data_IF_065941400040
#
_entry.id   IF_065941400040
#
_cell.length_a   1.000
_cell.length_b   1.000
_cell.length_c   1.000
_cell.angle_alpha   90.00
_cell.angle_beta   90.00
_cell.angle_gamma   90.00
#
_symmetry.space_group_name_H-M   'P 1'
#
loop_
_entity.id
_entity.type
_entity.pdbx_description
1 polymer ?
#
# COMPACT_ATOMS: atom_id res chain seq x y z
N UNK A 1 11.42 13.78 10.85
CA UNK A 1 11.43 12.31 11.50
C UNK A 1 11.86 12.39 12.99
N UNK A 2 10.50 11.59 13.89
CA UNK A 2 11.15 11.18 14.99
C UNK A 2 10.58 9.97 15.33
N UNK A 3 11.32 9.35 14.91
CA UNK A 3 11.64 7.55 15.62
C UNK A 3 10.95 7.26 16.48
N UNK A 4 9.56 6.18 16.75
CA UNK A 4 9.06 5.96 17.71
C UNK A 4 9.59 4.40 18.29
N UNK A 5 10.70 4.06 17.69
CA UNK A 5 10.90 2.56 17.40
C UNK A 5 9.77 1.24 18.03
N UNK A 6 8.95 1.61 17.33
CA UNK A 6 7.57 0.26 17.59
C UNK A 6 7.77 -0.82 16.93
N UNK A 7 7.70 -1.92 17.47
CA UNK A 7 8.02 -3.39 16.56
C UNK A 7 7.25 -3.41 15.48
N UNK A 8 8.35 -4.18 14.84
CA UNK A 8 8.00 -4.86 13.86
C UNK A 8 7.26 -6.34 14.11
N UNK A 9 6.28 -6.48 13.92
CA UNK A 9 5.18 -8.02 13.87
C UNK A 9 4.86 -8.26 12.78
N UNK A 10 4.66 -9.77 12.87
CA UNK A 10 3.87 -10.99 11.90
C UNK A 10 2.64 -10.82 11.67
N UNK A 11 2.18 -10.17 10.61
CA UNK A 11 1.00 -10.34 10.28
C UNK A 11 0.19 -11.18 9.81
N UNK A 12 -0.89 -11.86 10.34
CA UNK A 12 -1.74 -13.22 9.77
C UNK A 12 -2.82 -13.26 9.34
N UNK A 13 -3.31 -13.73 8.44
CA UNK A 13 -4.83 -13.95 8.08
C UNK A 13 -5.63 -14.32 9.47
N UNK A 14 -6.96 -13.61 9.10
CA UNK A 14 -7.96 -13.92 9.73
C UNK A 14 -9.09 -13.23 9.41
N UNK A 15 -10.55 -13.37 10.21
CA UNK A 15 -11.99 -13.30 10.19
C UNK A 15 -12.22 -11.69 9.11
N UNK A 16 -11.59 -12.10 8.00
CA UNK A 16 -11.93 -10.51 6.48
C UNK A 16 -10.75 -9.77 6.21
N UNK A 17 -9.57 -10.54 6.83
CA UNK A 17 -7.73 -10.14 6.40
C UNK A 17 -7.62 -11.43 5.77
N UNK A 18 -6.76 -10.87 4.59
CA UNK A 18 -6.48 -11.79 3.87
C UNK A 18 -5.43 -11.37 2.86
N UNK A 19 -4.40 -12.48 3.24
CA UNK A 19 -2.73 -12.26 2.70
C UNK A 19 -2.47 -12.49 1.71
N UNK A 20 -1.65 -11.72 0.38
CA UNK A 20 -0.93 -12.70 -0.48
C UNK A 20 -0.12 -13.83 -0.03
N UNK A 21 0.47 -14.01 1.21
CA UNK A 21 1.29 -15.27 1.41
C UNK A 21 0.96 -15.67 2.63
N UNK A 22 1.69 -16.49 3.60
CA UNK A 22 0.92 -16.91 5.10
C UNK A 22 1.48 -16.00 6.02
N UNK A 23 2.38 -15.14 6.08
CA UNK A 23 2.75 -13.94 7.19
C UNK A 23 3.40 -13.10 6.27
N UNK A 24 3.23 -11.58 6.46
CA UNK A 24 3.60 -10.39 6.31
C UNK A 24 3.81 -9.62 7.53
N UNK A 25 4.99 -8.76 7.13
CA UNK A 25 5.60 -7.80 8.48
C UNK A 25 5.34 -6.57 8.16
N UNK A 26 4.87 -6.06 9.33
CA UNK A 26 4.36 -4.56 9.62
C UNK A 26 4.80 -3.86 11.17
N UNK A 27 4.61 -2.47 10.84
CA UNK A 27 4.59 -1.97 12.71
C UNK A 27 3.36 -2.25 13.33
N UNK A 28 3.17 -2.59 14.49
CA UNK A 28 2.49 -3.30 15.79
C UNK A 28 1.14 -2.78 15.51
N UNK A 29 1.06 -1.00 15.18
CA UNK A 29 -0.16 -0.36 15.09
C UNK A 29 -0.82 -0.68 13.72
N UNK A 30 -0.11 -0.40 13.02
CA UNK A 30 -0.48 -0.85 11.35
C UNK A 30 -1.07 -2.08 11.58
N UNK A 31 -0.33 -3.68 12.02
CA UNK A 31 -1.05 -4.69 11.97
C UNK A 31 -3.00 -4.64 12.87
N UNK A 32 -2.72 -3.60 13.89
CA UNK A 32 -3.90 -3.80 14.71
C UNK A 32 -5.01 -2.85 14.20
N UNK A 33 -4.23 -1.78 13.50
CA UNK A 33 -5.53 -1.14 12.30
C UNK A 33 -6.20 -2.08 11.10
N UNK A 34 -5.18 -2.56 10.80
CA UNK A 34 -5.65 -3.29 9.30
C UNK A 34 -6.78 -4.62 10.18
N UNK A 35 -6.41 -5.14 11.25
CA UNK A 35 -7.81 -6.25 11.70
C UNK A 35 -8.92 -5.66 12.55
N UNK A 36 -8.76 -3.92 12.74
CA UNK A 36 -9.88 -3.15 12.93
C UNK A 36 -10.54 -2.69 11.60
N UNK A 37 -10.15 -3.31 10.77
CA UNK A 37 -10.74 -2.53 9.29
C UNK A 37 -11.38 -4.19 8.54
N UNK A 38 -10.64 -4.89 8.72
CA UNK A 38 -11.25 -6.07 8.47
C UNK A 38 -12.18 -6.71 9.57
N UNK A 39 -12.35 -6.15 10.58
CA UNK A 39 -13.69 -6.82 11.31
C UNK A 39 -14.29 -6.11 11.05
N UNK A 40 -14.54 -4.79 10.79
CA UNK A 40 -15.67 -3.96 10.51
C UNK A 40 -16.64 -4.17 8.73
N UNK A 41 -15.11 -4.18 8.09
CA UNK A 41 -16.05 -5.27 6.91
C UNK A 41 -16.52 -6.46 6.97
N UNK A 42 -16.06 -7.75 7.44
CA UNK A 42 -16.36 -8.93 7.88
C UNK A 42 -17.51 -8.80 8.21
N UNK A 43 -18.22 -8.05 8.93
CA UNK A 43 -19.94 -7.85 9.10
C UNK A 43 -20.77 -7.94 8.31
N UNK A 44 -20.21 -6.96 6.77
CA UNK A 44 -20.73 -6.73 5.75
C UNK A 44 -20.89 -7.81 4.90
N UNK A 45 -20.10 -8.93 5.10
CA UNK A 45 -20.16 -9.96 4.04
C UNK A 45 -18.47 -9.66 3.15
N UNK A 46 -17.55 -8.38 3.79
CA UNK A 46 -16.70 -8.03 2.75
C UNK A 46 -15.14 -8.22 3.96
N UNK A 47 -13.94 -8.37 2.49
CA UNK A 47 -13.08 -8.11 3.86
C UNK A 47 -11.75 -7.05 3.16
N UNK A 48 -10.38 -7.12 3.69
CA UNK A 48 -9.18 -6.62 3.02
C UNK A 48 -8.51 -7.66 2.72
N UNK A 49 -8.05 -7.43 1.37
CA UNK A 49 -6.84 -8.65 0.97
C UNK A 49 -5.85 -7.60 0.52
N UNK A 50 -4.54 -8.31 1.26
CA UNK A 50 -3.04 -7.53 1.93
C UNK A 50 -2.54 -8.07 0.10
N UNK A 51 -1.86 -6.98 -0.73
CA UNK A 51 -0.96 -7.21 -1.54
C UNK A 51 0.95 -7.57 -1.27
N UNK A 52 0.75 -6.40 0.01
CA UNK A 52 1.99 -5.84 0.08
C UNK A 52 2.55 -5.22 1.54
N UNK A 53 3.19 -5.27 2.58
CA UNK A 53 3.33 -4.63 3.82
C UNK A 53 5.28 -4.21 3.47
N UNK A 54 5.64 -4.83 4.57
CA UNK A 54 7.10 -4.31 4.45
C UNK A 54 7.64 -4.82 3.49
N UNK A 55 8.39 -3.92 2.76
CA UNK A 55 9.57 -4.21 1.84
C UNK A 55 11.11 -4.09 2.12
N UNK A 56 11.76 -5.07 2.09
CA UNK A 56 13.52 -4.83 2.40
C UNK A 56 14.26 -3.99 1.26
N UNK A 57 14.99 -3.24 1.67
CA UNK A 57 15.90 -2.47 0.76
C UNK A 57 16.45 -3.08 0.07
N UNK A 58 16.69 -4.61 -0.29
CA UNK A 58 17.46 -5.35 -1.27
C UNK A 58 15.70 -5.81 -2.29
N UNK A 59 14.78 -5.59 -1.75
CA UNK A 59 13.37 -6.45 -2.68
C UNK A 59 12.63 -4.85 -3.46
N UNK A 60 13.42 -3.42 -2.35
CA UNK A 60 12.97 -2.46 -3.47
C UNK A 60 14.28 -2.14 -4.45
N UNK A 61 14.77 -2.52 -4.07
CA UNK A 61 16.39 -2.23 -5.60
C UNK A 61 15.63 -3.50 -6.73
N UNK A 62 15.48 -5.06 -5.90
CA UNK A 62 15.07 -5.24 -7.20
C UNK A 62 13.58 -5.08 -8.04
N UNK A 63 12.47 -4.53 -7.04
CA UNK A 63 11.46 -4.30 -7.78
C UNK A 63 11.85 -3.05 -8.43
N UNK A 64 12.81 -2.44 -8.05
CA UNK A 64 13.08 -1.13 -9.16
C UNK A 64 13.85 -1.40 -10.67
N UNK A 65 14.41 -2.52 -10.66
CA UNK A 65 15.41 -2.73 -11.42
C UNK A 65 13.76 -3.84 -12.56
N UNK A 66 13.19 -4.87 -11.66
CA UNK A 66 12.12 -5.39 -12.84
C UNK A 66 11.34 -4.17 -13.38
N UNK A 67 10.75 -2.85 -12.91
CA UNK A 67 10.43 -1.88 -13.67
C UNK A 67 10.99 -1.48 -14.68
N UNK A 68 12.67 -1.16 -14.62
CA UNK A 68 13.14 -0.68 -15.76
C UNK A 68 13.22 -1.75 -16.54
N UNK A 69 13.18 -3.21 -16.38
CA UNK A 69 13.45 -4.24 -17.61
C UNK A 69 11.89 -4.38 -17.72
N UNK A 70 10.96 -4.23 -16.99
CA UNK A 70 9.82 -4.23 -18.08
C UNK A 70 9.20 -2.83 -19.11
N UNK A 71 10.02 -2.10 -18.88
CA UNK A 71 9.52 -0.87 -20.18
C UNK A 71 10.95 -0.55 -20.92
N UNK A 72 11.62 -1.12 -20.21
CA UNK A 72 13.14 -0.98 -21.17
C UNK A 72 12.92 -0.59 -23.10
N UNK A 73 12.26 -1.76 -23.27
CA UNK A 73 12.03 -1.70 -24.96
C UNK A 73 10.58 -0.69 -25.11
N UNK A 74 9.78 -0.18 -24.15
CA UNK A 74 8.95 0.90 -24.43
C UNK A 74 9.27 2.18 -24.93
N UNK A 75 10.43 2.80 -24.24
CA UNK A 75 11.14 4.10 -24.34
C UNK A 75 12.57 3.81 -25.18
N UNK A 76 12.85 4.22 -26.45
CA UNK A 76 13.89 4.92 -27.07
C UNK A 76 14.86 5.79 -26.71
N UNK A 77 14.33 7.00 -25.64
CA UNK A 77 15.09 7.34 -24.82
C UNK A 77 14.88 7.17 -22.96
N UNK A 78 16.65 6.74 -22.69
CA UNK A 78 16.81 6.05 -21.90
C UNK A 78 16.25 7.35 -20.31
N UNK A 79 16.56 8.82 -20.56
CA UNK A 79 16.31 9.60 -19.83
C UNK A 79 14.56 9.79 -19.79
N UNK A 80 13.66 9.25 -20.80
CA UNK A 80 12.37 9.48 -20.40
C UNK A 80 12.59 8.22 -19.69
N UNK A 81 12.70 6.93 -19.76
CA UNK A 81 12.44 5.69 -19.78
C UNK A 81 13.35 5.77 -17.89
N UNK A 82 14.40 6.49 -17.27
CA UNK A 82 14.18 6.93 -16.09
C UNK A 82 13.58 7.83 -15.49
N UNK A 83 13.01 9.10 -16.10
CA UNK A 83 11.48 9.81 -15.10
C UNK A 83 10.08 8.77 -14.91
N UNK A 84 10.12 8.05 -16.03
CA UNK A 84 8.87 7.23 -15.97
C UNK A 84 8.82 6.57 -14.70
N UNK A 85 10.21 5.61 -14.89
CA UNK A 85 10.12 4.63 -13.77
C UNK A 85 10.54 5.66 -12.38
N UNK A 86 11.04 6.44 -12.10
CA UNK A 86 11.26 7.37 -10.97
C UNK A 86 9.67 7.81 -10.81
N UNK A 87 9.11 8.44 -11.77
CA UNK A 87 7.45 8.51 -10.95
C UNK A 87 6.83 7.69 -10.68
N UNK A 88 6.83 6.49 -10.84
CA UNK A 88 5.68 5.07 -10.95
C UNK A 88 6.18 4.00 -9.71
N UNK A 89 7.76 4.14 -9.50
CA UNK A 89 8.61 3.50 -8.44
C UNK A 89 9.48 3.88 -7.60
N UNK A 90 8.71 4.07 -6.60
CA UNK A 90 9.93 4.92 -5.10
C UNK A 90 10.99 3.95 -5.25
N UNK A 91 12.12 5.21 -4.88
CA UNK A 91 13.47 4.39 -4.50
C UNK A 91 13.66 3.81 -3.44
N UNK A 92 14.49 3.33 -2.52
CA UNK A 92 15.23 3.23 -1.42
C UNK A 92 14.94 3.99 -0.58
N UNK A 93 13.99 4.05 0.40
CA UNK A 93 13.62 4.82 1.47
C UNK A 93 11.71 5.18 1.40
N UNK A 94 11.42 4.62 0.69
CA UNK A 94 10.28 4.79 0.57
C UNK A 94 9.24 4.18 2.15
N UNK A 95 7.66 4.25 1.50
CA UNK A 95 7.01 4.19 2.98
C UNK A 95 6.85 2.52 3.33
N UNK A 96 6.63 1.32 2.12
CA UNK A 96 6.94 -0.41 2.91
C UNK A 96 8.06 -0.47 3.45
N UNK A 97 9.36 0.32 3.32
CA UNK A 97 10.92 0.15 4.34
C UNK A 97 10.73 0.23 5.56
N UNK A 98 9.38 1.16 6.03
CA UNK A 98 9.16 2.08 7.48
C UNK A 98 8.63 1.27 7.82
N UNK A 99 7.74 0.23 7.33
CA UNK A 99 7.21 -1.11 7.77
C UNK A 99 5.59 -0.28 7.77
N UNK A 100 5.29 0.88 7.85
CA UNK A 100 4.05 1.87 8.16
C UNK A 100 3.46 2.01 6.74
N UNK A 101 3.31 1.54 5.20
CA UNK A 101 2.97 1.49 4.23
C UNK A 101 2.23 0.32 4.20
N UNK A 102 1.45 -0.15 3.30
CA UNK A 102 0.29 -0.84 2.99
C UNK A 102 -0.04 -1.46 1.58
N UNK A 103 -0.45 -2.06 0.81
CA UNK A 103 -0.80 -1.60 -0.89
C UNK A 103 -2.03 -3.09 -0.22
N UNK A 104 -3.12 -2.86 -0.70
CA UNK A 104 -4.78 -3.39 0.07
C UNK A 104 -5.75 -3.21 -0.97
N UNK A 105 -6.46 -3.78 -1.00
CA UNK A 105 -8.05 -4.21 -1.72
C UNK A 105 -8.83 -4.50 -1.19
N UNK A 106 -10.15 -4.12 -1.30
CA UNK A 106 -11.62 -5.12 -1.00
C UNK A 106 -11.94 -6.36 -1.78
N UNK A 107 -12.41 -7.05 -0.63
CA UNK A 107 -12.24 -8.99 -1.01
C UNK A 107 -13.37 -9.27 -0.57
N UNK A 108 -14.15 -10.29 -0.98
CA UNK A 108 -15.41 -10.88 -0.61
C UNK A 108 -15.40 -11.58 0.58
N UNK A 109 -16.02 -12.38 0.93
CA UNK A 109 -16.03 -13.41 2.21
C UNK A 109 -14.89 -14.34 2.10
N UNK A 110 -14.49 -14.80 0.90
CA UNK A 110 -13.76 -15.83 0.78
C UNK A 110 -11.97 -15.35 -0.02
N UNK A 111 -11.88 -13.76 0.33
CA UNK A 111 -10.78 -13.70 0.39
C UNK A 111 -10.59 -13.11 -1.35
N UNK A 112 -11.50 -12.85 -2.04
CA UNK A 112 -11.20 -13.48 -3.52
C UNK A 112 -11.72 -11.11 -4.06
N UNK A 113 -10.63 -10.79 -4.36
CA UNK A 113 -10.16 -9.17 -4.82
C UNK A 113 -11.67 -8.51 -5.14
N UNK A 114 -12.14 -7.65 -5.12
CA UNK A 114 -12.83 -7.06 -5.85
C UNK A 114 -12.28 -6.26 -7.50
N UNK A 115 -13.03 -6.41 -8.27
CA UNK A 115 -12.85 -5.32 -9.02
C UNK A 115 -12.66 -4.05 -8.31
N UNK A 116 -11.68 -3.12 -8.68
CA UNK A 116 -11.58 -1.78 -8.29
C UNK A 116 -11.02 -0.72 -9.88
N UNK A 117 -11.06 -1.52 -10.56
CA UNK A 117 -11.21 -0.67 -12.05
C UNK A 117 -9.58 -0.34 -12.73
N UNK A 118 -8.86 -1.13 -11.76
CA UNK A 118 -7.09 -1.19 -12.43
C UNK A 118 -6.41 -2.48 -11.60
N UNK A 119 -5.81 -3.42 -12.34
CA UNK A 119 -5.18 -4.55 -11.62
C UNK A 119 -4.12 -3.97 -10.70
N UNK A 120 -3.57 -4.52 -9.61
CA UNK A 120 -2.21 -4.17 -8.75
C UNK A 120 -1.11 -5.33 -9.47
N UNK A 121 -0.07 -4.69 -9.93
CA UNK A 121 0.61 -3.24 -9.08
C UNK A 121 0.50 -2.71 -10.88
N UNK A 122 -0.65 -2.81 -11.76
CA UNK A 122 -0.26 -2.23 -13.18
C UNK A 122 -0.49 -1.11 -13.30
N UNK A 123 0.69 -0.29 -14.08
CA UNK A 123 1.11 1.55 -14.22
C UNK A 123 0.18 1.70 -15.22
N UNK A 124 -0.89 2.51 -14.88
CA UNK A 124 -1.81 2.57 -16.23
C UNK A 124 -2.55 4.06 -15.34
N UNK A 125 -3.22 4.97 -16.45
CA UNK A 125 -4.41 6.06 -15.64
C UNK A 125 -5.09 5.46 -14.54
N UNK A 126 -6.15 4.52 -14.91
CA UNK A 126 -7.33 3.84 -13.71
C UNK A 126 -6.36 3.95 -12.33
N UNK A 127 -5.49 3.61 -12.40
CA UNK A 127 -4.79 3.73 -11.20
C UNK A 127 -4.78 4.35 -10.31
N UNK A 128 -5.04 5.73 -10.90
CA UNK A 128 -5.13 7.05 -9.80
C UNK A 128 -6.42 7.07 -8.68
N UNK A 129 -5.92 7.20 -7.83
CA UNK A 129 -7.45 7.28 -6.85
C UNK A 129 -8.83 8.25 -7.06
N UNK A 130 -9.03 9.32 -7.69
CA UNK A 130 -9.48 9.96 -7.85
C UNK A 130 -9.84 9.84 -9.46
N UNK A 131 -9.82 8.68 -10.10
CA UNK A 131 -9.91 8.52 -11.58
C UNK A 131 -11.55 7.79 -11.62
N UNK A 132 -12.33 8.77 -12.55
CA UNK A 132 -13.83 8.74 -12.48
C UNK A 132 -13.94 7.27 -13.48
N UNK A 133 -14.56 5.81 -13.14
CA UNK A 133 -14.47 4.90 -13.48
C UNK A 133 -16.47 4.45 -13.67
N UNK A 134 -16.78 3.28 -13.32
CA UNK A 134 -17.73 3.10 -13.08
C UNK A 134 -18.56 3.81 -11.40
N UNK A 135 -19.88 3.60 -11.31
CA UNK A 135 -20.41 3.92 -10.09
C UNK A 135 -20.24 2.92 -9.21
N UNK A 136 -20.32 1.19 -9.05
CA UNK A 136 -19.80 0.09 -8.56
C UNK A 136 -18.29 0.54 -7.82
N UNK A 137 -17.39 0.85 -9.00
CA UNK A 137 -15.73 0.81 -8.65
C UNK A 137 -16.14 2.02 -8.01
N UNK A 138 -16.49 3.35 -8.56
CA UNK A 138 -15.91 4.30 -7.36
C UNK A 138 -16.37 4.41 -6.01
N UNK A 139 -17.66 3.42 -5.42
CA UNK A 139 -18.19 3.25 -4.43
C UNK A 139 -17.29 2.31 -3.70
N UNK A 140 -16.73 1.40 -4.16
CA UNK A 140 -15.87 0.63 -3.89
C UNK A 140 -14.54 0.92 -3.48
N UNK A 141 -14.01 1.84 -4.22
CA UNK A 141 -12.74 2.98 -3.79
C UNK A 141 -12.84 3.82 -2.81
N UNK A 142 -14.46 4.96 -2.58
CA UNK A 142 -14.70 5.66 -1.95
C UNK A 142 -14.79 4.68 -0.48
N UNK A 143 -15.42 3.28 -0.51
CA UNK A 143 -15.65 2.52 0.91
C UNK A 143 -14.24 2.13 1.22
N UNK A 144 -13.29 1.70 0.86
CA UNK A 144 -11.94 1.46 1.03
C UNK A 144 -10.88 2.89 1.32
N UNK A 145 -11.01 3.46 0.94
CA UNK A 145 -10.43 5.27 1.25
C UNK A 145 -11.16 5.72 2.97
N UNK A 146 -12.35 5.50 2.81
CA UNK A 146 -13.18 5.47 4.31
C UNK A 146 -13.03 4.99 5.26
N UNK A 147 -13.00 3.25 5.45
CA UNK A 147 -12.57 2.66 6.10
C UNK A 147 -10.94 3.17 6.93
N UNK A 148 -9.88 2.73 5.63
CA UNK A 148 -8.40 3.32 6.10
C UNK A 148 -8.06 4.42 7.07
N UNK A 149 -8.83 5.90 6.16
CA UNK A 149 -8.72 6.71 6.48
C UNK A 149 -9.38 6.82 7.95
N UNK A 150 -10.77 6.12 8.44
CA UNK A 150 -10.81 5.99 9.94
C UNK A 150 -9.92 5.54 10.80
N UNK A 151 -9.35 4.35 10.37
CA UNK A 151 -7.68 3.65 11.40
C UNK A 151 -7.12 5.19 10.99
N UNK A 152 -6.85 6.22 10.99
CA UNK A 152 -6.04 6.93 10.36
C UNK A 152 -4.86 6.87 9.39
N UNK A 153 -4.65 5.85 8.41
CA UNK A 153 -3.92 6.16 7.38
C UNK A 153 -4.18 7.24 6.60
N UNK A 154 -3.13 7.34 5.38
CA UNK A 154 -3.52 8.49 4.36
C UNK A 154 -3.28 7.73 3.24
N UNK A 155 -4.11 7.86 2.23
CA UNK A 155 -4.06 7.31 0.85
C UNK A 155 -3.32 8.00 0.12
N UNK A 156 -2.44 7.38 -0.51
CA UNK A 156 -1.49 7.81 -1.85
C UNK A 156 -2.48 8.26 -3.13
N UNK A 157 -2.64 9.73 -3.36
CA UNK A 157 -3.43 9.62 -4.52
C UNK A 157 -3.23 9.17 -5.53
N UNK A 158 -1.98 8.78 -6.13
CA UNK A 158 -1.65 8.49 -7.32
C UNK A 158 -1.93 7.19 -7.35
N UNK A 159 -2.33 5.95 -6.10
CA UNK A 159 -2.35 4.35 -6.64
C UNK A 159 -3.52 4.48 -5.31
N UNK A 160 -4.72 3.83 -5.91
CA UNK A 160 -5.74 3.55 -5.23
C UNK A 160 -5.51 2.27 -3.79
N UNK A 161 -4.49 1.80 -4.00
CA UNK A 161 -4.22 0.50 -3.22
C UNK A 161 -3.13 1.01 -1.66
N UNK A 162 -2.23 2.13 -2.21
CA UNK A 162 -1.86 2.58 -1.21
C UNK A 162 -2.19 3.33 -0.31
N UNK A 163 -1.75 2.44 1.16
CA UNK A 163 -2.20 3.46 2.17
C UNK A 163 -0.88 3.81 3.28
N UNK A 164 -1.16 4.66 3.98
CA UNK A 164 0.26 4.70 4.44
C UNK A 164 -0.34 5.10 6.08
N UNK A 165 0.67 5.07 6.88
CA UNK A 165 0.94 5.51 8.83
C UNK A 165 2.26 5.83 9.45
N UNK A 166 2.03 6.55 9.94
CA UNK A 166 3.15 6.71 10.45
C UNK A 166 4.75 7.46 9.55
N UNK A 167 4.67 6.93 8.20
CA UNK A 167 6.12 7.24 7.53
C UNK A 167 5.47 8.72 6.89
N UNK A 168 6.59 9.02 6.11
CA UNK A 168 6.54 10.90 5.48
C UNK A 168 5.27 10.93 4.61
N UNK A 169 4.88 9.91 3.93
CA UNK A 169 3.76 10.15 3.27
C UNK A 169 2.43 10.67 4.10
N UNK A 170 2.52 9.69 5.06
CA UNK A 170 1.45 10.46 5.96
C UNK A 170 1.39 11.10 6.63
N UNK A 171 2.46 11.41 7.15
CA UNK A 171 3.09 13.06 7.96
C UNK A 171 2.44 14.06 6.92
N UNK A 172 2.67 14.08 5.28
CA UNK A 172 2.18 15.31 4.35
C UNK A 172 1.07 14.81 4.43
N UNK A 173 -0.21 14.27 4.66
CA UNK A 173 -1.48 13.87 3.65
C UNK A 173 -2.07 14.10 4.88
N UNK A 174 -1.58 13.97 6.18
CA UNK A 174 -2.18 13.91 7.54
C UNK A 174 -2.05 15.34 8.35
N UNK A 175 -0.89 16.20 7.67
CA UNK A 175 -0.74 17.38 8.26
C UNK A 175 0.22 16.99 9.89
N UNK A 176 0.96 16.00 9.82
CA UNK A 176 1.54 15.83 11.03
C UNK A 176 2.85 16.33 10.76
N UNK A 177 3.54 17.68 12.09
CA UNK A 177 4.92 17.68 11.99
C UNK A 177 5.68 17.14 11.49
N UNK A 178 6.02 15.64 12.04
CA UNK A 178 6.56 14.82 11.62
C UNK A 178 6.20 13.22 11.60
N UNK A 179 7.26 12.35 10.68
CA UNK A 179 6.71 11.05 10.34
C UNK A 179 7.70 10.51 11.42
N UNK A 180 6.49 9.49 12.27
CA UNK A 180 7.05 8.74 13.46
C UNK A 180 7.65 7.05 13.25
N UNK A 181 7.62 6.80 11.91
CA UNK A 181 8.38 5.66 11.43
C UNK A 181 9.42 5.89 10.27
N UNK A 182 10.96 5.82 10.87
CA UNK A 182 12.01 5.27 10.18
C UNK A 182 11.64 4.07 9.09
N UNK A 183 12.83 4.45 8.44
CA UNK A 183 13.48 3.06 7.05
C UNK A 183 14.11 1.84 8.31
N UNK A 184 13.29 1.14 8.02
CA UNK A 184 14.38 -0.68 8.72
C UNK A 184 15.54 -0.99 7.48
N UNK A 185 16.78 -0.89 7.78
CA UNK A 185 17.63 -1.37 7.38
C UNK A 185 17.70 -3.17 7.57
N UNK A 186 17.70 -3.36 8.61
CA UNK A 186 17.51 -5.07 9.05
C UNK A 186 16.70 -5.22 9.97
N UNK A 187 16.04 -6.26 9.75
CA UNK A 187 14.97 -6.94 10.87
C UNK A 187 16.11 -7.60 11.79
N UNK A 188 15.57 -6.96 13.15
CA UNK A 188 17.16 -7.91 14.02
C UNK A 188 15.60 -8.89 14.70
#
# INVERSE_FOLDING_TARGET
MKECHEPMVHLTSCDGLFLSGDTMLCRQSVAEKLRRVAKLLFWQGLGIYIYELYRSPEQQRMRLQETYNCYDEKFSDKDELERFVRRYTAGVGGGHQTGGAVDLTLCDSNGIPLDMGSEYPIKCREMVTSYVLTPIINERRKLLCNMMHNEGFANYPGEWWHFSYGDQLWAAYRYKRYAIYGVINKIT
#
